data_IF_261680806844
#
_entry.id   IF_261680806844
#
_cell.length_a   1.000
_cell.length_b   1.000
_cell.length_c   1.000
_cell.angle_alpha   90.00
_cell.angle_beta   90.00
_cell.angle_gamma   90.00
#
_symmetry.space_group_name_H-M   'P 1'
#
loop_
_entity.id
_entity.type
_entity.pdbx_description
1 polymer ?
#
# COMPACT_ATOMS: atom_id res chain seq x y z
N UNK A 1 20.81 20.68 -4.88
CA UNK A 1 20.25 19.64 -5.77
C UNK A 1 18.95 19.65 -5.41
N UNK A 2 17.79 19.75 -6.89
CA UNK A 2 16.70 19.49 -6.91
C UNK A 2 16.32 17.95 -6.26
N UNK A 3 15.37 17.59 -4.84
CA UNK A 3 15.28 16.64 -4.70
C UNK A 3 13.99 16.23 -6.09
N UNK A 4 14.13 15.29 -6.76
CA UNK A 4 13.03 14.56 -7.77
C UNK A 4 13.25 13.38 -7.04
N UNK A 5 12.84 13.34 -5.68
CA UNK A 5 12.23 11.98 -4.73
C UNK A 5 10.71 11.83 -5.54
N UNK A 6 11.02 10.12 -6.10
CA UNK A 6 9.96 9.52 -6.78
C UNK A 6 9.89 8.13 -5.95
N UNK A 7 8.83 8.38 -5.52
CA UNK A 7 7.74 7.37 -4.43
C UNK A 7 7.73 5.84 -5.46
N UNK A 8 8.34 5.05 -4.73
CA UNK A 8 8.12 3.74 -5.41
C UNK A 8 8.65 3.60 -6.34
N UNK A 9 9.80 4.40 -6.95
CA UNK A 9 11.17 3.86 -7.71
C UNK A 9 11.94 3.25 -7.68
N UNK A 10 13.12 2.23 -8.29
CA UNK A 10 13.84 2.27 -7.89
C UNK A 10 15.26 3.03 -7.76
N UNK A 11 16.32 2.48 -6.95
CA UNK A 11 17.36 3.59 -6.92
C UNK A 11 17.88 3.94 -8.03
N UNK A 12 18.26 2.18 -8.57
CA UNK A 12 19.22 2.29 -10.19
C UNK A 12 18.49 3.66 -11.10
N UNK A 13 17.18 3.28 -11.37
CA UNK A 13 16.28 4.33 -12.10
C UNK A 13 16.53 5.70 -11.63
N UNK A 14 16.43 6.06 -10.06
CA UNK A 14 16.44 7.51 -9.62
C UNK A 14 17.72 8.08 -9.73
N UNK A 15 18.90 7.40 -9.57
CA UNK A 15 20.32 8.21 -9.81
C UNK A 15 20.17 8.39 -11.35
N UNK A 16 19.72 7.61 -12.06
CA UNK A 16 19.63 7.32 -13.54
C UNK A 16 19.04 8.82 -13.87
N UNK A 17 18.10 9.08 -13.40
CA UNK A 17 17.29 10.46 -13.73
C UNK A 17 17.90 11.24 -13.25
N UNK A 18 18.37 11.44 -12.03
CA UNK A 18 19.25 12.61 -11.38
C UNK A 18 20.38 13.32 -12.17
N UNK A 19 21.21 11.85 -12.52
CA UNK A 19 22.15 12.57 -13.86
C UNK A 19 21.61 13.25 -14.82
N UNK A 20 20.84 12.55 -15.44
CA UNK A 20 20.02 13.32 -16.45
C UNK A 20 20.20 14.59 -16.24
N UNK A 21 18.96 14.94 -15.53
CA UNK A 21 18.18 16.22 -14.72
C UNK A 21 19.40 17.32 -14.64
N UNK A 22 20.43 16.66 -13.54
CA UNK A 22 21.64 17.49 -12.79
C UNK A 22 22.26 18.32 -13.53
N UNK A 23 23.00 17.40 -14.67
CA UNK A 23 23.85 17.94 -15.48
C UNK A 23 24.92 17.26 -14.83
N UNK A 24 24.93 16.84 -13.67
CA UNK A 24 25.82 16.68 -12.87
C UNK A 24 27.13 15.86 -13.75
N UNK A 25 28.32 16.08 -13.32
CA UNK A 25 29.45 15.68 -13.39
C UNK A 25 29.60 14.88 -12.16
N UNK A 26 29.13 13.93 -12.53
CA UNK A 26 29.73 12.83 -10.94
C UNK A 26 30.94 12.81 -9.98
N UNK A 27 31.29 13.00 -9.17
CA UNK A 27 32.41 13.10 -8.35
C UNK A 27 33.03 11.89 -9.47
N UNK A 28 34.42 12.52 -9.29
CA UNK A 28 35.01 11.45 -10.47
C UNK A 28 34.88 10.12 -10.42
N UNK A 29 33.98 9.35 -12.56
CA UNK A 29 34.19 8.00 -12.73
C UNK A 29 32.97 7.36 -11.80
N UNK A 30 32.23 7.41 -10.95
CA UNK A 30 31.07 6.89 -10.36
C UNK A 30 29.39 6.58 -11.43
N UNK A 31 29.47 5.39 -11.89
CA UNK A 31 28.08 5.57 -12.50
C UNK A 31 26.59 5.18 -12.06
N UNK A 32 25.65 5.69 -12.12
CA UNK A 32 24.26 5.33 -11.12
C UNK A 32 23.87 3.90 -10.51
N UNK A 33 25.07 2.95 -10.91
CA UNK A 33 24.88 1.95 -10.30
C UNK A 33 25.70 2.04 -9.22
N UNK A 34 26.93 1.88 -9.38
CA UNK A 34 27.52 2.57 -8.23
C UNK A 34 26.65 3.16 -6.83
N UNK A 35 26.55 4.23 -7.32
CA UNK A 35 25.68 5.29 -6.59
C UNK A 35 24.32 4.48 -5.64
N UNK A 36 23.62 3.96 -6.39
CA UNK A 36 22.59 3.16 -6.29
C UNK A 36 22.83 2.41 -5.24
N UNK A 37 23.80 1.30 -5.31
CA UNK A 37 24.19 0.47 -4.27
C UNK A 37 25.00 1.27 -2.98
N UNK A 38 25.71 2.30 -2.77
CA UNK A 38 26.10 3.01 -1.76
C UNK A 38 25.26 3.98 -1.22
N UNK A 39 24.05 4.39 -2.06
CA UNK A 39 22.42 4.73 -1.39
C UNK A 39 21.89 3.54 -0.61
N UNK A 40 21.91 2.21 -0.96
CA UNK A 40 21.32 1.32 -0.25
C UNK A 40 22.44 1.21 1.10
N UNK A 41 23.29 1.08 1.06
CA UNK A 41 24.62 0.86 2.02
C UNK A 41 23.87 1.56 3.39
N UNK A 42 24.06 2.93 2.79
CA UNK A 42 23.55 3.75 3.56
C UNK A 42 22.33 4.09 4.07
N UNK A 43 21.25 3.25 3.14
CA UNK A 43 19.74 3.00 4.10
C UNK A 43 20.12 2.18 5.26
N UNK A 44 20.34 1.08 4.91
CA UNK A 44 20.88 -0.20 5.84
C UNK A 44 21.46 0.31 6.78
N UNK A 45 22.56 1.06 6.83
CA UNK A 45 23.43 1.45 7.88
C UNK A 45 22.58 2.25 8.94
N UNK A 46 21.64 3.43 8.12
CA UNK A 46 20.75 4.06 8.94
C UNK A 46 19.89 3.37 9.59
N UNK A 47 18.72 2.10 8.91
CA UNK A 47 18.10 1.50 9.69
C UNK A 47 18.81 0.60 10.85
N UNK A 48 19.87 0.26 10.63
CA UNK A 48 20.19 -0.70 11.64
C UNK A 48 21.12 0.30 13.17
N UNK A 49 21.66 1.25 12.50
CA UNK A 49 22.35 2.49 13.38
C UNK A 49 20.51 3.28 14.17
N UNK A 50 19.48 3.23 13.81
CA UNK A 50 18.56 4.01 14.38
C UNK A 50 17.95 2.74 15.76
N UNK A 51 17.76 3.49 16.97
CA UNK A 51 17.60 2.87 17.88
C UNK A 51 15.91 2.41 18.03
N UNK A 52 15.09 2.94 16.82
CA UNK A 52 13.45 2.37 16.76
C UNK A 52 13.31 3.19 15.02
N UNK A 53 12.72 1.80 14.36
CA UNK A 53 12.26 2.04 13.59
C UNK A 53 10.24 1.64 13.77
N UNK A 54 9.81 2.67 13.20
CA UNK A 54 8.41 2.92 13.69
C UNK A 54 7.64 2.53 12.56
N UNK A 55 6.16 1.48 12.96
CA UNK A 55 5.47 0.80 11.84
C UNK A 55 4.33 2.35 11.54
N UNK A 56 3.89 2.51 10.04
CA UNK A 56 2.58 3.25 10.25
C UNK A 56 1.55 3.00 11.37
N UNK A 57 0.68 4.37 11.43
CA UNK A 57 -0.22 4.14 13.24
C UNK A 57 -1.09 2.93 12.14
N UNK A 58 -1.87 2.38 13.13
CA UNK A 58 -2.71 1.07 12.99
C UNK A 58 -2.38 -0.15 11.78
N UNK A 59 -0.75 -0.13 11.38
CA UNK A 59 -0.65 -1.29 10.44
C UNK A 59 -0.61 -2.51 11.47
N UNK A 60 -0.05 -2.91 12.59
CA UNK A 60 -0.24 -4.23 13.26
C UNK A 60 -1.70 -4.60 13.73
N UNK A 61 -2.47 -3.39 13.65
CA UNK A 61 -3.80 -3.79 13.85
C UNK A 61 -4.67 -3.87 12.46
N UNK A 62 -4.46 -3.91 11.63
CA UNK A 62 -4.97 -4.53 10.22
C UNK A 62 -4.69 -5.71 9.50
N UNK A 63 -3.12 -5.42 10.06
CA UNK A 63 -2.10 -6.75 9.70
C UNK A 63 -2.59 -7.91 10.50
N UNK A 64 -2.94 -8.04 11.93
CA UNK A 64 -3.58 -9.02 12.80
C UNK A 64 -4.93 -9.20 12.17
N UNK A 65 -5.92 -7.99 12.00
CA UNK A 65 -7.17 -8.41 12.02
C UNK A 65 -7.29 -9.17 10.47
N UNK A 66 -6.71 -8.93 9.54
CA UNK A 66 -6.54 -9.47 7.90
C UNK A 66 -6.14 -11.01 8.29
N UNK A 67 -4.72 -11.17 9.08
CA UNK A 67 -4.49 -12.61 9.00
C UNK A 67 -5.04 -13.51 10.13
N UNK A 68 -5.52 -13.11 11.38
CA UNK A 68 -5.72 -14.00 12.43
C UNK A 68 -7.26 -13.82 12.14
N UNK A 69 -7.87 -12.68 12.46
CA UNK A 69 -9.54 -12.75 12.09
C UNK A 69 -9.81 -13.14 11.03
N UNK A 70 -9.38 -12.90 9.99
CA UNK A 70 -10.01 -12.93 8.45
C UNK A 70 -9.49 -14.42 8.01
N UNK A 71 -8.58 -14.74 8.33
CA UNK A 71 -6.96 -16.08 7.82
C UNK A 71 -6.91 -15.68 6.18
N UNK A 72 -6.88 -13.95 6.05
CA UNK A 72 -6.53 -13.85 4.77
C UNK A 72 -4.77 -14.19 4.43
N UNK A 73 -3.71 -14.65 3.65
CA UNK A 73 -2.40 -14.30 3.12
C UNK A 73 -2.12 -13.14 2.79
N UNK A 74 -0.95 -12.66 3.95
CA UNK A 74 -0.86 -11.42 3.86
C UNK A 74 0.96 -11.73 2.91
N UNK A 75 1.74 -10.61 1.90
CA UNK A 75 2.71 -10.43 1.42
C UNK A 75 3.17 -9.03 1.34
N UNK A 76 4.28 -9.26 2.09
CA UNK A 76 5.28 -7.81 1.44
C UNK A 76 5.72 -7.54 0.07
N UNK A 77 5.19 -6.73 -0.60
CA UNK A 77 5.47 -6.95 -2.42
C UNK A 77 5.96 -5.39 -2.26
N UNK A 78 7.42 -5.33 -2.59
CA UNK A 78 8.17 -4.08 -3.03
C UNK A 78 9.20 -3.90 -3.98
N UNK A 79 9.54 -2.72 -4.44
CA UNK A 79 10.92 -2.59 -5.54
C UNK A 79 12.03 -2.41 -4.88
N UNK A 80 12.16 -2.59 -3.49
CA UNK A 80 13.66 -2.35 -2.39
C UNK A 80 14.13 -3.61 -3.07
N UNK A 81 15.49 -3.82 -2.61
CA UNK A 81 16.01 -5.25 -2.62
C UNK A 81 15.81 -5.96 -1.10
N UNK A 82 16.38 -7.35 -1.50
CA UNK A 82 16.11 -8.30 -0.48
C UNK A 82 16.58 -7.62 0.80
N UNK A 83 17.96 -7.07 0.53
CA UNK A 83 18.41 -7.17 1.87
C UNK A 83 17.72 -5.72 2.87
N UNK A 84 17.32 -4.49 1.93
CA UNK A 84 16.37 -3.63 2.84
C UNK A 84 15.18 -4.43 3.22
N UNK A 85 14.29 -4.79 2.38
CA UNK A 85 13.18 -5.88 2.78
C UNK A 85 13.65 -6.44 4.07
N UNK A 86 14.33 -7.09 4.48
CA UNK A 86 14.47 -8.31 5.51
C UNK A 86 15.03 -7.43 6.45
N UNK A 87 16.17 -6.32 6.43
CA UNK A 87 16.55 -5.48 7.76
C UNK A 87 15.21 -4.93 8.36
N UNK A 88 14.55 -4.37 7.34
CA UNK A 88 13.23 -3.68 7.86
C UNK A 88 12.45 -4.31 8.66
N UNK A 89 11.68 -5.32 7.96
CA UNK A 89 10.79 -6.35 8.20
C UNK A 89 11.56 -7.27 9.90
N UNK A 90 13.34 -7.37 9.71
CA UNK A 90 13.49 -7.78 11.32
C UNK A 90 13.67 -6.67 12.02
N UNK A 91 13.94 -5.51 12.21
CA UNK A 91 14.25 -3.93 12.88
C UNK A 91 12.66 -3.66 13.32
N UNK A 92 12.04 -3.94 12.80
CA UNK A 92 10.03 -3.40 13.20
C UNK A 92 9.46 -4.93 13.44
N UNK A 93 9.83 -6.14 13.47
CA UNK A 93 9.78 -7.42 13.68
C UNK A 93 8.29 -8.33 13.31
N UNK A 94 8.07 -7.42 12.14
CA UNK A 94 6.37 -7.80 11.17
C UNK A 94 6.52 -8.60 10.02
N UNK A 95 8.46 -10.07 10.09
CA UNK A 95 8.20 -10.15 9.59
C UNK A 95 7.78 -11.35 9.31
N UNK A 96 7.40 -11.66 10.73
CA UNK A 96 6.11 -13.27 10.82
C UNK A 96 4.88 -12.90 10.44
N UNK A 97 4.48 -11.79 9.94
CA UNK A 97 2.91 -11.21 9.50
C UNK A 97 3.02 -11.89 8.16
N UNK A 98 3.98 -11.79 7.31
CA UNK A 98 4.00 -12.29 6.11
C UNK A 98 4.18 -13.55 5.54
N UNK A 99 3.02 -14.18 5.32
CA UNK A 99 3.22 -15.70 4.01
C UNK A 99 4.04 -15.59 3.16
N UNK A 100 4.57 -14.49 2.44
CA UNK A 100 5.45 -14.46 1.43
C UNK A 100 6.36 -12.72 1.16
N UNK A 101 7.33 -12.87 1.14
CA UNK A 101 8.04 -11.53 0.76
C UNK A 101 8.30 -11.46 -0.58
N UNK A 102 8.04 -10.70 -1.55
CA UNK A 102 8.73 -10.44 -2.34
C UNK A 102 9.38 -8.99 -2.71
N UNK A 103 10.43 -9.16 -3.33
CA UNK A 103 11.81 -8.03 -3.44
C UNK A 103 11.85 -7.62 -5.03
N UNK A 104 11.92 -6.57 -5.14
CA UNK A 104 12.71 -5.45 -6.44
C UNK A 104 14.04 -6.96 -7.16
N UNK A 105 14.39 -7.80 -6.57
CA UNK A 105 15.18 -8.58 -6.62
C UNK A 105 14.69 -10.06 -7.80
N UNK A 106 13.51 -10.12 -6.92
CA UNK A 106 12.83 -11.61 -7.94
C UNK A 106 12.04 -11.27 -8.99
N UNK A 107 12.37 -10.23 -9.59
CA UNK A 107 11.43 -9.96 -10.77
C UNK A 107 12.31 -8.78 -12.09
N UNK A 108 12.48 -9.01 -12.82
CA UNK A 108 13.23 -8.35 -14.41
C UNK A 108 12.61 -7.22 -14.49
N UNK A 109 11.39 -6.91 -14.57
CA UNK A 109 10.63 -5.07 -14.66
C UNK A 109 9.85 -4.99 -13.35
N UNK A 110 10.46 -4.77 -12.57
CA UNK A 110 9.90 -3.54 -11.31
C UNK A 110 9.12 -2.83 -11.66
N UNK A 111 8.03 -2.20 -10.41
CA UNK A 111 6.99 -1.50 -10.47
C UNK A 111 7.65 0.08 -11.36
N UNK A 112 6.61 0.19 -12.53
CA UNK A 112 5.52 0.07 -12.79
C UNK A 112 4.91 -1.53 -13.60
N UNK A 113 6.14 -2.00 -13.70
CA UNK A 113 5.26 -3.31 -14.23
C UNK A 113 4.60 -4.06 -13.02
N UNK A 114 3.05 -5.14 -13.61
CA UNK A 114 2.43 -5.71 -12.52
C UNK A 114 3.07 -7.40 -12.55
N UNK A 115 4.26 -7.63 -12.82
CA UNK A 115 4.55 -8.65 -12.69
C UNK A 115 5.21 -9.11 -11.19
N UNK A 116 5.26 -8.34 -10.23
CA UNK A 116 5.74 -8.90 -9.07
C UNK A 116 4.30 -9.24 -8.25
N UNK A 117 3.29 -8.10 -8.75
CA UNK A 117 2.06 -8.72 -8.16
C UNK A 117 1.42 -9.97 -8.66
N UNK A 118 1.58 -9.71 -9.55
CA UNK A 118 1.21 -11.48 -10.25
C UNK A 118 2.30 -12.38 -10.05
N UNK A 119 3.41 -12.18 -9.81
CA UNK A 119 4.39 -13.59 -8.87
C UNK A 119 4.02 -13.54 -7.88
N UNK A 120 3.12 -12.91 -6.69
CA UNK A 120 2.90 -13.19 -5.56
C UNK A 120 1.89 -13.78 -5.58
N UNK A 121 0.32 -12.99 -6.44
CA UNK A 121 -0.60 -14.11 -6.53
C UNK A 121 -0.36 -15.57 -6.71
N UNK A 122 0.45 -15.63 -7.79
CA UNK A 122 0.65 -17.16 -8.61
C UNK A 122 1.27 -17.85 -7.17
N UNK A 123 1.91 -17.32 -6.42
CA UNK A 123 3.05 -17.89 -4.73
C UNK A 123 1.81 -18.34 -3.80
N UNK A 124 0.97 -17.02 -4.01
CA UNK A 124 -0.17 -17.66 -2.84
C UNK A 124 -1.33 -18.43 -3.53
N UNK A 125 -1.38 -19.05 -4.45
CA UNK A 125 -2.10 -19.60 -5.42
C UNK A 125 -3.72 -18.57 -5.13
N UNK A 126 -3.60 -17.24 -5.32
CA UNK A 126 -4.96 -16.40 -5.67
C UNK A 126 -5.19 -16.11 -6.63
N UNK A 127 -6.23 -15.43 -6.69
CA UNK A 127 -6.43 -14.82 -7.98
C UNK A 127 -6.56 -13.27 -7.72
N UNK A 128 -5.86 -12.80 -9.05
CA UNK A 128 -5.59 -11.38 -8.86
C UNK A 128 -6.68 -10.35 -8.33
N UNK A 129 -7.84 -11.12 -8.98
CA UNK A 129 -9.34 -10.19 -8.68
C UNK A 129 -9.95 -10.14 -7.22
N UNK A 130 -9.16 -11.26 -6.21
CA UNK A 130 -9.14 -11.20 -4.61
C UNK A 130 -8.17 -10.73 -4.22
N UNK A 131 -7.37 -10.03 -4.63
CA UNK A 131 -6.31 -9.36 -3.66
C UNK A 131 -6.65 -7.74 -4.09
N UNK A 132 -6.45 -7.65 -2.71
CA UNK A 132 -6.29 -6.09 -2.26
C UNK A 132 -5.04 -5.50 -2.01
N UNK A 133 -4.30 -4.51 -2.71
CA UNK A 133 -3.01 -4.14 -2.38
C UNK A 133 -2.89 -2.81 -1.47
N UNK A 134 -2.45 -2.81 -0.54
CA UNK A 134 -2.00 -1.42 0.22
C UNK A 134 -0.74 -0.98 -0.35
N UNK A 135 -0.76 0.74 -1.10
CA UNK A 135 -0.06 1.14 -1.91
C UNK A 135 0.09 2.45 -1.36
N UNK A 136 1.30 3.45 -1.32
CA UNK A 136 1.69 4.46 -1.19
C UNK A 136 2.60 5.15 -2.50
N UNK A 137 2.48 4.81 -3.11
CA UNK A 137 3.18 4.93 -5.02
C UNK A 137 2.54 5.12 -5.61
N UNK A 138 2.45 6.12 -6.94
CA UNK A 138 1.95 5.91 -7.74
C UNK A 138 2.55 4.77 -8.90
N UNK A 139 3.81 4.21 -8.65
CA UNK A 139 4.34 3.07 -9.77
C UNK A 139 3.38 1.83 -9.31
N UNK A 140 3.48 1.51 -7.96
CA UNK A 140 2.68 0.79 -7.21
C UNK A 140 1.38 0.63 -7.88
N UNK A 141 0.80 1.87 -7.93
CA UNK A 141 -0.50 1.86 -8.29
C UNK A 141 -0.93 1.14 -9.41
N UNK A 142 -0.16 2.23 -10.24
CA UNK A 142 0.08 1.60 -12.01
C UNK A 142 0.36 -0.25 -11.92
N UNK A 143 0.62 -0.54 -10.87
CA UNK A 143 1.27 -2.41 -11.15
C UNK A 143 0.03 -2.22 -10.65
N UNK A 144 -0.32 -2.24 -9.35
CA UNK A 144 -1.74 -2.87 -9.10
C UNK A 144 -2.86 -3.08 -10.36
N UNK A 145 -2.81 -1.85 -10.87
CA UNK A 145 -3.73 -1.45 -11.98
C UNK A 145 -4.10 -2.29 -13.52
N UNK A 146 -2.57 -2.70 -13.39
CA UNK A 146 -2.22 -3.46 -14.45
C UNK A 146 -2.07 -5.00 -13.79
N UNK A 147 -2.09 -5.39 -13.06
CA UNK A 147 -2.41 -7.13 -12.57
C UNK A 147 -3.98 -6.81 -12.66
N UNK A 148 -4.99 -6.14 -12.52
CA UNK A 148 -5.90 -6.01 -12.28
C UNK A 148 -6.95 -6.37 -10.46
N UNK A 149 -5.73 -5.64 -10.09
CA UNK A 149 -5.75 -5.70 -8.12
C UNK A 149 -6.83 -4.51 -7.69
N UNK A 150 -7.35 -5.30 -6.70
CA UNK A 150 -7.89 -3.53 -6.36
C UNK A 150 -6.82 -2.90 -4.95
N UNK A 151 -7.38 -1.82 -4.42
CA UNK A 151 -6.46 -1.22 -3.75
C UNK A 151 -6.45 -0.53 -2.63
N UNK A 152 -6.04 -0.03 -1.64
CA UNK A 152 -6.19 1.01 -0.92
C UNK A 152 -4.64 1.97 -1.02
N UNK A 153 -5.14 3.09 -1.03
CA UNK A 153 -3.76 4.61 -1.18
C UNK A 153 -3.82 4.48 0.14
N UNK A 154 -2.36 4.25 0.97
CA UNK A 154 -1.94 4.99 2.10
C UNK A 154 -1.14 6.52 1.88
N UNK A 155 -1.90 7.59 1.88
CA UNK A 155 -1.26 8.99 1.36
C UNK A 155 -0.63 9.58 2.41
N UNK A 156 0.48 10.02 2.15
CA UNK A 156 1.16 11.26 3.23
C UNK A 156 0.88 12.61 2.21
N UNK A 157 0.06 13.03 1.19
CA UNK A 157 0.24 14.55 0.81
C UNK A 157 1.85 14.35 0.06
N UNK A 158 2.33 13.48 -0.32
CA UNK A 158 3.39 13.32 -0.97
C UNK A 158 3.43 13.41 -2.69
N UNK A 159 2.42 13.13 -3.30
CA UNK A 159 1.93 13.23 -4.45
C UNK A 159 0.37 13.40 -4.63
N UNK A 160 0.16 13.89 -5.78
CA UNK A 160 -1.17 14.53 -6.45
C UNK A 160 -2.00 12.86 -6.50
N UNK A 161 -2.90 13.15 -5.67
CA UNK A 161 -4.10 11.52 -5.63
C UNK A 161 -4.25 11.50 -7.35
N UNK A 162 -4.46 12.54 -8.09
CA UNK A 162 -4.54 12.32 -9.77
C UNK A 162 -3.18 11.83 -10.68
N UNK A 163 -1.95 10.99 -9.65
CA UNK A 163 -0.94 10.50 -10.17
C UNK A 163 -1.32 8.95 -10.05
N UNK A 164 -2.16 8.47 -9.27
CA UNK A 164 -2.75 7.36 -9.02
C UNK A 164 -3.39 6.73 -10.00
N UNK A 165 -3.50 5.48 -9.90
CA UNK A 165 -4.60 5.00 -10.85
C UNK A 165 -5.46 3.28 -10.59
N UNK A 166 -6.28 3.03 -10.85
CA UNK A 166 -6.89 1.96 -10.91
C UNK A 166 -8.11 1.74 -9.94
N UNK A 167 -8.45 0.58 -9.71
CA UNK A 167 -10.05 0.38 -8.70
C UNK A 167 -9.19 0.41 -7.39
N UNK A 168 -9.47 2.41 -7.12
CA UNK A 168 -9.03 2.72 -5.47
C UNK A 168 -10.07 2.74 -4.86
N UNK A 169 -10.16 2.23 -3.27
CA UNK A 169 -11.15 2.18 -2.81
C UNK A 169 -11.43 3.04 -1.42
N UNK A 170 -10.03 3.83 -1.75
CA UNK A 170 -10.20 5.43 -1.18
C UNK A 170 -8.26 5.49 -0.96
N UNK A 171 -8.45 7.13 0.06
CA UNK A 171 -6.79 7.27 0.41
C UNK A 171 -6.79 7.43 1.78
N UNK A 172 -6.05 7.01 2.21
CA UNK A 172 -5.77 7.01 3.81
C UNK A 172 -4.70 7.27 4.40
N UNK A 173 -4.33 8.45 5.43
CA UNK A 173 -3.39 8.67 6.13
C UNK A 173 -2.30 7.58 6.24
N UNK A 174 -3.33 6.84 6.94
CA UNK A 174 -2.05 5.74 7.71
C UNK A 174 -2.92 4.19 7.58
N UNK A 175 -2.74 3.40 8.42
CA UNK A 175 -4.11 2.02 8.50
C UNK A 175 -5.23 2.00 9.38
N UNK A 176 -5.17 3.44 10.25
CA UNK A 176 -6.22 3.34 11.83
C UNK A 176 -7.73 2.95 10.87
N UNK A 177 -8.56 2.30 11.46
CA UNK A 177 -10.02 2.46 11.61
C UNK A 177 -9.78 1.24 10.12
N UNK A 178 -8.60 1.01 9.37
CA UNK A 178 -9.14 0.37 7.90
C UNK A 178 -9.88 -0.97 8.03
N UNK A 179 -9.46 -1.88 9.49
CA UNK A 179 -10.26 -2.98 9.79
C UNK A 179 -11.86 -3.12 10.08
N UNK A 180 -12.43 -2.08 10.56
CA UNK A 180 -13.56 -1.30 10.49
C UNK A 180 -14.43 -1.03 9.46
N UNK A 181 -13.71 -0.33 8.19
CA UNK A 181 -14.50 -0.24 7.11
C UNK A 181 -13.92 -1.35 6.02
N UNK A 182 -12.96 -2.17 6.02
CA UNK A 182 -12.98 -3.14 5.18
C UNK A 182 -14.12 -4.50 5.89
N UNK A 183 -14.21 -4.63 7.18
CA UNK A 183 -14.97 -5.56 7.48
C UNK A 183 -16.46 -5.49 7.15
N UNK A 184 -17.08 -4.32 6.82
CA UNK A 184 -18.26 -3.48 6.62
C UNK A 184 -18.51 -4.22 5.04
N UNK A 185 -20.15 -4.60 5.38
CA UNK A 185 -20.81 -5.19 4.01
C UNK A 185 -20.95 -3.78 3.02
N UNK A 186 -20.97 -3.63 1.52
CA UNK A 186 -21.31 -2.97 0.84
C UNK A 186 -22.89 -2.74 1.32
N UNK A 187 -23.60 -3.34 1.51
CA UNK A 187 -24.97 -2.89 2.43
C UNK A 187 -24.88 -2.05 3.33
N UNK A 188 -24.01 -2.41 4.11
CA UNK A 188 -23.58 -1.34 5.15
C UNK A 188 -23.51 0.05 5.29
N UNK A 189 -22.26 0.23 4.20
CA UNK A 189 -21.47 1.10 3.61
C UNK A 189 -22.73 2.21 3.16
N UNK A 190 -23.54 1.46 2.46
CA UNK A 190 -24.50 1.93 1.39
C UNK A 190 -25.90 2.70 2.60
N UNK A 191 -25.74 1.73 3.83
CA UNK A 191 -27.17 2.50 4.84
C UNK A 191 -26.49 3.55 5.69
N UNK A 192 -24.99 3.90 5.25
CA UNK A 192 -24.36 5.09 6.15
C UNK A 192 -24.46 5.76 5.76
N UNK A 193 -24.10 5.45 4.35
CA UNK A 193 -23.92 6.87 3.46
C UNK A 193 -25.66 7.69 3.35
N UNK A 194 -26.41 6.57 3.20
CA UNK A 194 -27.81 7.32 3.30
C UNK A 194 -28.02 8.32 4.48
N UNK A 195 -27.70 7.62 5.67
CA UNK A 195 -27.83 8.06 6.65
C UNK A 195 -26.98 9.27 6.91
N UNK A 196 -25.81 9.60 6.23
CA UNK A 196 -25.10 10.69 6.53
C UNK A 196 -25.53 12.10 5.57
N UNK A 197 -26.47 11.65 4.72
CA UNK A 197 -26.59 12.31 3.81
C UNK A 197 -28.07 12.99 4.39
N UNK A 198 -29.13 11.97 5.22
CA UNK A 198 -30.15 12.29 5.48
C UNK A 198 -30.40 13.13 6.71
N UNK A 199 -28.88 13.32 7.66
CA UNK A 199 -28.72 14.34 8.76
C UNK A 199 -27.69 14.94 7.86
N UNK A 200 -26.83 15.10 6.97
CA UNK A 200 -26.79 16.44 6.22
C UNK A 200 -28.18 17.51 5.67
N UNK A 201 -29.09 16.53 5.37
CA UNK A 201 -30.21 17.32 4.96
C UNK A 201 -31.40 17.71 5.94
N UNK A 202 -31.06 17.13 7.03
CA UNK A 202 -31.92 18.09 8.33
C UNK A 202 -32.91 16.79 7.87
N UNK A 203 -33.00 15.96 7.55
CA UNK A 203 -33.79 14.80 7.69
C UNK A 203 -34.03 13.24 8.42
N UNK A 204 -34.54 13.55 9.72
CA UNK A 204 -34.53 12.27 11.09
C UNK A 204 -35.72 11.31 10.69
N UNK A 205 -35.69 10.05 10.52
CA UNK A 205 -36.19 9.17 10.01
C UNK A 205 -37.45 9.04 10.23
N UNK A 206 -38.23 8.83 9.22
CA UNK A 206 -39.78 8.41 9.28
C UNK A 206 -39.60 7.16 10.24
N UNK A 207 -40.08 6.82 11.26
CA UNK A 207 -40.46 5.72 12.50
C UNK A 207 -40.84 4.75 11.20
N UNK A 208 -41.08 3.89 11.19
CA UNK A 208 -41.47 2.37 10.53
C UNK A 208 -42.95 2.43 11.23
N UNK A 209 -43.87 2.45 11.49
CA UNK A 209 -45.54 2.49 11.30
C UNK A 209 -45.55 1.38 11.18
N UNK A 210 -45.58 0.16 12.62
CA UNK A 210 -46.33 -1.24 12.61
C UNK A 210 -47.35 -1.49 12.08
N UNK A 211 -48.04 -1.83 10.84
CA UNK A 211 -49.28 -1.73 10.97
C UNK A 211 -50.18 -2.61 11.99
N UNK A 212 -51.61 -1.98 11.91
CA UNK A 212 -52.40 -2.68 12.96
C UNK A 212 -52.40 -4.09 13.18
N UNK A 213 -52.26 -4.34 14.22
CA UNK A 213 -52.84 -5.79 14.40
C UNK A 213 -54.53 -6.10 14.16
N UNK A 214 -55.26 -6.52 13.27
CA UNK A 214 -56.75 -6.69 13.10
C UNK A 214 -56.74 -7.56 14.30
N UNK A 215 -57.46 -7.81 14.88
CA UNK A 215 -58.28 -8.21 15.94
C UNK A 215 -59.79 -8.73 15.19
N UNK A 216 -60.45 -9.11 14.59
CA UNK A 216 -61.26 -10.18 14.47
C UNK A 216 -61.50 -11.40 14.60
N UNK A 217 -62.60 -11.64 15.76
CA UNK A 217 -63.24 -12.23 16.69
C UNK A 217 -63.72 -13.91 16.01
#
# INVERSE_FOLDING_TARGET
>A
MRSTYLPGTELTKIWKILQAYNRFKLPDKKNYRVLAKETETKIINHINNSAQVDLIEGFNDIAFFLKEDKGLKLALVTNSSKEIAVTLAQKTGVAYMFDLILTGSEVVKKKPSPRIFLKAAGKLHVSPKNVLVFEDSPSGSRAAKKAGMDQIIIWRNDTPQEEYRGNIYGFYPDFEGLDKIISKTSRQRMLEGIDHVNKSIGRTEVAAEQPPLNQET
#
